data_IF_224612945050
#
_entry.id   IF_224612945050
#
_cell.length_a   1.000
_cell.length_b   1.000
_cell.length_c   1.000
_cell.angle_alpha   90.00
_cell.angle_beta   90.00
_cell.angle_gamma   90.00
#
_symmetry.space_group_name_H-M   'P 1'
#
loop_
_entity.id
_entity.type
_entity.pdbx_description
1 polymer ?
#
# COMPACT_ATOMS: atom_id res chain seq x y z
N UNK A 1 9.06 0.80 -10.81
CA UNK A 1 8.77 -0.49 -10.42
C UNK A 1 9.58 -0.35 -9.33
N UNK A 2 9.62 -1.40 -8.17
CA UNK A 2 9.69 -0.71 -6.76
C UNK A 2 11.23 -1.98 -6.66
N UNK A 3 12.24 -2.16 -6.25
CA UNK A 3 12.96 -3.11 -5.75
C UNK A 3 13.72 -2.93 -4.53
N UNK A 4 14.12 -3.53 -3.88
CA UNK A 4 14.84 -3.96 -2.49
C UNK A 4 16.26 -4.75 -2.30
N UNK A 5 16.78 -3.64 -1.27
CA UNK A 5 19.01 -4.22 -1.46
C UNK A 5 18.93 -3.85 -0.22
N UNK A 6 18.80 -5.17 0.57
CA UNK A 6 18.39 -5.02 2.32
C UNK A 6 17.95 -4.31 2.94
N UNK A 7 18.02 -3.40 3.52
CA UNK A 7 17.74 -2.07 4.05
C UNK A 7 16.81 -0.80 2.86
N UNK A 8 17.12 -0.65 2.36
CA UNK A 8 16.69 0.22 0.98
C UNK A 8 15.70 -0.39 0.27
N UNK A 9 14.45 -0.05 0.00
CA UNK A 9 13.77 0.16 -1.10
C UNK A 9 14.02 1.20 -1.96
N UNK A 10 13.82 1.16 -3.55
CA UNK A 10 13.84 2.28 -4.41
C UNK A 10 13.16 1.92 -5.34
N UNK A 11 12.04 2.77 -5.88
CA UNK A 11 11.63 3.69 -6.73
C UNK A 11 12.14 3.78 -8.01
N UNK A 12 11.54 3.16 -9.27
CA UNK A 12 12.70 3.77 -10.51
C UNK A 12 11.02 3.61 -11.60
N UNK A 13 11.17 4.85 -12.54
CA UNK A 13 10.53 4.78 -13.65
C UNK A 13 10.64 3.60 -14.46
N UNK A 14 10.16 3.84 -15.86
CA UNK A 14 10.02 2.36 -16.87
C UNK A 14 10.98 2.79 -17.91
N UNK A 15 11.67 4.02 -17.87
CA UNK A 15 13.08 4.17 -18.09
C UNK A 15 14.47 4.04 -17.67
N UNK A 16 14.11 3.23 -16.58
CA UNK A 16 15.12 2.92 -15.37
C UNK A 16 16.02 3.89 -14.44
N UNK A 17 15.08 5.18 -14.65
CA UNK A 17 15.59 6.52 -13.45
C UNK A 17 14.86 6.08 -12.50
N UNK A 18 15.88 6.48 -10.86
CA UNK A 18 15.69 6.22 -10.00
C UNK A 18 14.71 7.60 -9.41
N UNK A 19 13.51 7.30 -9.08
CA UNK A 19 12.24 8.44 -8.91
C UNK A 19 12.87 8.99 -6.69
N UNK A 20 12.88 8.05 -6.22
CA UNK A 20 13.17 8.07 -4.64
C UNK A 20 13.85 6.73 -4.26
N UNK A 21 14.12 6.97 -2.95
CA UNK A 21 14.19 5.24 -2.09
C UNK A 21 13.69 5.72 -1.00
N UNK A 22 13.53 4.31 -0.16
CA UNK A 22 12.80 4.79 1.32
C UNK A 22 13.80 3.11 2.07
N UNK A 23 13.77 3.88 3.04
CA UNK A 23 14.71 2.77 4.34
C UNK A 23 13.61 1.43 4.59
N UNK A 24 13.77 0.62 4.59
CA UNK A 24 12.90 -0.87 5.21
C UNK A 24 13.34 -0.88 6.28
N UNK A 25 13.38 -0.89 7.34
CA UNK A 25 13.84 -1.77 8.78
C UNK A 25 13.78 -3.54 8.94
N UNK A 26 12.74 -3.98 7.85
CA UNK A 26 12.31 -5.36 7.84
C UNK A 26 12.51 -5.90 6.17
N UNK A 27 12.49 -6.97 5.64
CA UNK A 27 12.25 -7.52 4.15
C UNK A 27 10.88 -7.02 4.10
N UNK A 28 10.65 -7.03 2.81
CA UNK A 28 8.79 -6.33 2.55
C UNK A 28 8.63 -6.94 1.30
N UNK A 29 7.35 -7.14 1.23
CA UNK A 29 7.06 -7.97 0.01
C UNK A 29 5.51 -8.10 -0.22
N UNK A 30 5.01 -8.04 -1.65
CA UNK A 30 3.98 -7.86 -2.57
C UNK A 30 3.67 -6.04 -2.91
N UNK A 31 4.46 -4.83 -2.85
CA UNK A 31 4.70 -3.98 -2.83
C UNK A 31 3.94 -3.30 -4.27
N UNK A 32 2.89 -2.52 -3.57
CA UNK A 32 1.84 -1.92 -4.96
C UNK A 32 1.58 -0.71 -4.62
N UNK A 33 1.17 -0.09 -6.10
CA UNK A 33 0.95 1.43 -5.75
C UNK A 33 -0.58 1.44 -5.69
N UNK A 34 -1.03 3.30 -4.96
CA UNK A 34 -2.36 3.71 -5.13
C UNK A 34 -2.62 3.42 -6.66
N UNK A 35 -3.70 3.74 -6.96
CA UNK A 35 -4.52 4.05 -8.60
C UNK A 35 -3.97 5.87 -9.04
N UNK A 36 -3.93 6.54 -7.94
CA UNK A 36 -3.11 8.02 -8.28
C UNK A 36 -2.19 8.27 -8.13
N UNK A 37 -0.78 6.90 -7.94
CA UNK A 37 0.11 6.74 -8.03
C UNK A 37 1.12 7.93 -6.85
N UNK A 38 0.40 7.94 -5.84
CA UNK A 38 0.82 8.86 -4.70
C UNK A 38 1.54 7.80 -3.91
N UNK A 39 0.98 6.79 -3.09
CA UNK A 39 1.18 5.77 -2.42
C UNK A 39 2.06 4.63 -2.96
N UNK A 40 2.69 3.94 -1.86
CA UNK A 40 3.35 2.73 -1.82
C UNK A 40 2.48 1.74 -0.78
N UNK A 41 2.23 0.73 -1.00
CA UNK A 41 1.81 -0.22 0.33
C UNK A 41 3.13 -1.42 0.01
N UNK A 42 3.24 -1.89 0.95
CA UNK A 42 3.72 -3.56 1.27
C UNK A 42 3.47 -3.49 2.15
N UNK A 43 3.45 -5.43 2.41
CA UNK A 43 3.90 -6.01 3.58
C UNK A 43 5.46 -6.70 3.91
N UNK A 44 5.40 -6.66 5.40
CA UNK A 44 6.25 -6.62 5.84
C UNK A 44 6.70 -8.63 6.51
N UNK A 45 7.30 -8.87 6.79
CA UNK A 45 7.83 -10.44 7.83
C UNK A 45 6.99 -10.23 8.99
N UNK A 46 7.35 -8.95 9.56
CA UNK A 46 6.69 -8.83 11.06
C UNK A 46 5.39 -8.26 11.13
N UNK A 47 4.83 -9.03 10.46
CA UNK A 47 3.15 -9.43 10.21
C UNK A 47 2.47 -7.90 10.10
N UNK A 48 3.30 -6.67 9.50
CA UNK A 48 2.74 -5.66 9.53
C UNK A 48 2.36 -5.39 7.29
N UNK A 49 1.56 -4.22 7.39
CA UNK A 49 1.58 -3.34 5.99
C UNK A 49 1.85 -2.05 6.16
N UNK A 50 2.79 -1.57 5.48
CA UNK A 50 3.27 -0.78 5.80
C UNK A 50 3.08 0.31 4.51
N UNK A 51 2.76 1.67 5.11
CA UNK A 51 2.37 2.64 3.80
C UNK A 51 3.54 3.69 3.28
N UNK A 52 3.87 4.07 2.50
CA UNK A 52 4.68 5.07 1.64
C UNK A 52 4.25 6.21 1.56
N UNK A 53 4.66 7.65 0.85
CA UNK A 53 4.59 8.54 -0.15
C UNK A 53 5.08 7.83 -0.94
N UNK A 54 5.42 8.68 -2.53
CA UNK A 54 6.73 7.86 -3.89
C UNK A 54 7.76 8.94 -3.67
N UNK A 55 7.46 9.46 -2.23
CA UNK A 55 8.90 10.35 -1.78
C UNK A 55 9.53 9.46 -0.45
N UNK A 56 9.30 8.35 -0.30
CA UNK A 56 10.02 7.63 0.41
C UNK A 56 9.48 7.85 1.99
N UNK A 57 8.38 8.66 2.14
CA UNK A 57 8.38 9.46 3.52
C UNK A 57 6.85 7.76 3.78
N UNK A 58 7.52 7.25 4.98
CA UNK A 58 6.64 6.47 5.66
C UNK A 58 5.22 7.19 6.19
N UNK A 59 4.11 6.58 6.29
CA UNK A 59 2.97 7.26 6.72
C UNK A 59 2.25 6.26 7.53
N UNK A 60 2.24 5.42 7.34
CA UNK A 60 1.47 4.45 8.33
C UNK A 60 1.89 2.96 7.99
N UNK A 61 1.72 2.69 9.63
CA UNK A 61 1.90 1.11 9.92
C UNK A 61 0.82 0.67 10.07
N UNK A 62 0.55 -0.19 9.96
CA UNK A 62 -0.67 -1.28 10.21
C UNK A 62 -0.16 -2.86 10.72
N UNK A 63 -0.28 -3.11 12.12
CA UNK A 63 0.02 -4.49 12.60
C UNK A 63 -1.05 -4.99 12.31
N UNK A 64 -1.05 -6.51 11.98
CA UNK A 64 -1.84 -7.64 12.31
C UNK A 64 -1.28 -8.77 12.84
N UNK A 65 -2.26 -9.43 13.47
CA UNK A 65 -2.01 -10.99 14.28
C UNK A 65 -1.40 -11.84 13.93
N UNK A 66 -1.63 -12.10 12.84
CA UNK A 66 -0.76 -12.75 11.68
C UNK A 66 -0.36 -12.64 10.26
N UNK A 67 0.70 -13.85 9.78
CA UNK A 67 1.11 -13.51 8.39
C UNK A 67 -0.01 -12.76 7.68
N UNK A 68 0.05 -11.26 6.70
CA UNK A 68 -0.59 -10.77 5.59
C UNK A 68 -0.23 -11.21 4.42
N UNK A 69 -1.09 -12.03 3.82
CA UNK A 69 -0.94 -12.80 2.71
C UNK A 69 -0.60 -11.63 1.35
N UNK A 70 -1.62 -10.62 1.28
CA UNK A 70 -1.69 -10.19 0.29
C UNK A 70 -2.49 -8.74 0.85
N UNK A 71 -1.96 -7.02 -0.05
CA UNK A 71 -2.07 -5.96 0.32
C UNK A 71 -2.33 -5.19 -0.89
N UNK A 72 -3.35 -4.20 -1.59
CA UNK A 72 -3.20 -3.61 -2.31
C UNK A 72 -4.25 -2.62 -1.79
N UNK A 73 -4.07 -1.30 -2.66
CA UNK A 73 -4.84 -0.06 -3.03
C UNK A 73 -6.29 -0.85 -3.79
N UNK A 74 -7.13 -0.10 -3.65
CA UNK A 74 -8.77 -0.79 -4.34
C UNK A 74 -8.79 0.23 -5.55
N UNK A 75 -8.61 0.08 -6.63
CA UNK A 75 -9.14 0.91 -7.67
C UNK A 75 -10.87 1.59 -7.75
N UNK A 76 -10.50 2.74 -7.20
CA UNK A 76 -12.01 3.72 -6.80
C UNK A 76 -12.18 3.62 -8.85
N UNK A 77 -12.89 3.15 -9.11
CA UNK A 77 -13.87 3.85 -10.57
C UNK A 77 -15.62 3.74 -9.76
N UNK A 78 -15.64 4.61 -9.40
CA UNK A 78 -17.17 5.04 -9.09
C UNK A 78 -18.22 5.04 -10.16
N UNK A 79 -18.86 4.12 -10.50
CA UNK A 79 -20.04 4.12 -11.02
C UNK A 79 -21.60 4.50 -10.19
N UNK A 80 -22.23 5.80 -10.03
CA UNK A 80 -23.15 5.37 -8.70
C UNK A 80 -24.02 4.71 -9.79
N UNK A 81 -24.86 4.03 -9.13
CA UNK A 81 -26.48 3.77 -9.46
C UNK A 81 -26.89 3.48 -7.96
N UNK A 82 -28.17 4.26 -7.72
CA UNK A 82 -28.30 4.12 -6.42
C UNK A 82 -28.12 4.13 -4.77
N UNK A 83 -28.21 5.28 -4.56
CA UNK A 83 -28.49 5.78 -3.14
C UNK A 83 -27.14 5.36 -2.42
N UNK A 84 -26.40 6.49 -1.95
CA UNK A 84 -25.37 7.64 -0.94
C UNK A 84 -25.18 8.43 -1.57
N UNK A 85 -25.46 9.32 -1.39
CA UNK A 85 -24.74 10.37 -1.52
C UNK A 85 -24.40 10.79 0.24
N UNK A 86 -23.35 10.06 0.87
CA UNK A 86 -23.01 10.30 2.44
C UNK A 86 -21.28 10.70 2.58
N UNK A 87 -21.05 12.01 1.67
CA UNK A 87 -19.38 12.36 1.94
C UNK A 87 -18.04 11.86 0.90
N UNK A 88 -17.88 12.47 0.17
CA UNK A 88 -16.39 12.82 -0.21
C UNK A 88 -15.62 12.36 0.37
N UNK A 89 -14.81 11.14 0.33
CA UNK A 89 -13.46 10.90 0.50
C UNK A 89 -12.97 10.31 -0.63
N UNK A 90 -12.15 10.58 -1.48
CA UNK A 90 -11.36 10.33 -2.28
C UNK A 90 -9.95 9.89 -1.91
N UNK A 91 -10.08 8.84 -1.05
CA UNK A 91 -8.87 8.06 -0.48
C UNK A 91 -9.03 6.37 -0.50
N UNK A 92 -8.65 5.95 -1.20
CA UNK A 92 -8.50 4.19 -1.39
C UNK A 92 -8.70 3.35 -0.62
N UNK A 93 -9.83 2.81 -0.94
CA UNK A 93 -10.06 1.37 0.07
C UNK A 93 -8.64 0.62 -0.21
N UNK A 94 -8.15 0.29 1.01
CA UNK A 94 -7.04 -0.74 1.58
C UNK A 94 -7.77 -2.12 1.40
N UNK A 95 -7.49 -2.83 0.75
CA UNK A 95 -7.90 -4.47 0.73
C UNK A 95 -6.62 -5.20 1.30
N UNK A 96 -6.83 -5.81 2.42
CA UNK A 96 -5.51 -6.80 3.19
C UNK A 96 -6.44 -8.13 3.89
N UNK A 97 -5.57 -9.44 3.28
CA UNK A 97 -6.30 -10.43 3.21
C UNK A 97 -5.03 -11.30 4.69
N UNK A 98 -5.52 -12.24 5.17
CA UNK A 98 -4.59 -12.97 6.12
C UNK A 98 -5.57 -14.25 6.54
N UNK A 99 -5.10 -15.31 7.01
CA UNK A 99 -5.19 -16.83 6.97
C UNK A 99 -6.37 -16.85 8.03
N UNK A 100 -7.10 -15.37 8.76
CA UNK A 100 -7.67 -15.98 9.99
C UNK A 100 -9.27 -14.99 9.51
N UNK A 101 -9.09 -14.29 9.13
CA UNK A 101 -10.24 -13.10 8.88
C UNK A 101 -10.17 -12.31 7.80
N UNK A 102 -11.68 -11.83 7.43
CA UNK A 102 -11.77 -10.85 6.22
C UNK A 102 -11.07 -8.99 5.75
N UNK A 103 -11.60 -9.06 4.68
CA UNK A 103 -11.16 -7.10 4.34
C UNK A 103 -11.11 -6.77 4.99
N UNK A 104 -9.52 -5.53 5.51
CA UNK A 104 -9.90 -4.82 6.48
C UNK A 104 -9.97 -3.55 5.56
N UNK A 105 -10.97 -2.82 5.92
CA UNK A 105 -11.05 -1.41 5.21
C UNK A 105 -10.65 -0.34 6.03
N UNK A 106 -9.68 0.13 5.69
CA UNK A 106 -9.56 1.90 6.28
C UNK A 106 -9.32 2.78 5.18
N UNK A 107 -9.69 3.81 6.23
CA UNK A 107 -9.79 5.40 5.20
C UNK A 107 -8.56 5.91 6.16
N UNK A 108 -7.86 6.31 4.65
CA UNK A 108 -6.47 6.90 4.81
C UNK A 108 -6.43 8.38 3.93
#
# INVERSE_FOLDING_TARGET
MITTDGTISSIWNTSGQKLSEFKVNQDIYNPSFSPDGKRIIAISTDNMAIIWDTNGKQLVEIPHQTPVMYAKFSPMVSVSSQLQMTKNFIFGILQVSSLQSTSIHLHL
#
